data_IF_984781231963
#
_entry.id   IF_984781231963
#
_cell.length_a   1.000
_cell.length_b   1.000
_cell.length_c   1.000
_cell.angle_alpha   90.00
_cell.angle_beta   90.00
_cell.angle_gamma   90.00
#
_symmetry.space_group_name_H-M   'P 1'
#
loop_
_entity.id
_entity.type
_entity.pdbx_description
1 polymer ?
#
# COMPACT_ATOMS: atom_id res chain seq x y z
N UNK A 1 10.30 37.68 31.88
CA UNK A 1 10.96 37.91 30.31
C UNK A 1 11.20 36.88 29.28
N UNK A 2 10.77 35.44 30.18
CA UNK A 2 11.65 34.33 28.81
C UNK A 2 10.50 33.54 28.65
N UNK A 3 8.97 32.87 29.65
CA UNK A 3 8.22 32.63 29.66
C UNK A 3 7.29 32.19 28.20
N UNK A 4 7.07 33.76 27.42
CA UNK A 4 6.38 33.38 26.60
C UNK A 4 7.05 33.14 25.67
N UNK A 5 8.64 33.43 25.25
CA UNK A 5 9.15 33.20 24.10
C UNK A 5 9.83 31.50 24.13
N UNK A 6 9.62 30.89 25.55
CA UNK A 6 10.00 29.66 25.08
C UNK A 6 8.97 28.75 24.88
N UNK A 7 7.77 29.46 25.40
CA UNK A 7 6.25 28.28 24.72
C UNK A 7 5.73 28.25 23.62
N UNK A 8 6.30 29.74 22.78
CA UNK A 8 6.24 29.70 21.01
C UNK A 8 7.51 28.69 20.39
N UNK A 9 8.48 28.91 20.91
CA UNK A 9 9.32 28.07 20.48
C UNK A 9 9.25 26.69 20.56
N UNK A 10 8.57 25.94 21.98
CA UNK A 10 8.11 24.58 21.78
C UNK A 10 6.81 24.32 21.10
N UNK A 11 6.24 25.48 21.17
CA UNK A 11 4.82 24.79 20.09
C UNK A 11 5.06 24.64 18.90
N UNK A 12 6.37 25.47 18.72
CA UNK A 12 6.50 25.62 16.82
C UNK A 12 7.28 24.25 17.09
N UNK A 13 8.75 23.90 17.07
CA UNK A 13 8.95 22.90 17.57
C UNK A 13 8.55 21.19 17.91
N UNK A 14 7.38 21.45 18.76
CA UNK A 14 6.44 20.43 18.21
C UNK A 14 5.33 20.36 17.23
N UNK A 15 5.03 21.25 16.63
CA UNK A 15 4.34 21.30 15.67
C UNK A 15 5.23 20.62 14.10
N UNK A 16 6.25 20.77 14.46
CA UNK A 16 7.10 20.64 13.24
C UNK A 16 7.57 19.67 13.25
N UNK A 17 7.53 18.21 14.45
CA UNK A 17 7.45 17.20 14.62
C UNK A 17 6.47 16.35 14.52
N UNK A 18 5.18 16.98 14.55
CA UNK A 18 3.88 16.55 14.07
C UNK A 18 3.93 15.99 12.61
N UNK A 19 3.97 15.02 12.30
CA UNK A 19 3.41 14.81 10.78
C UNK A 19 2.09 14.21 10.56
N UNK A 20 1.61 14.66 9.72
CA UNK A 20 0.13 14.16 9.46
C UNK A 20 -0.04 12.74 9.62
N UNK A 21 -1.29 12.06 9.64
CA UNK A 21 -1.55 10.98 9.02
C UNK A 21 -1.23 10.32 7.90
N UNK A 22 -0.65 9.39 8.00
CA UNK A 22 -1.05 8.70 6.42
C UNK A 22 -2.45 8.29 6.10
N UNK A 23 -2.83 8.59 4.64
CA UNK A 23 -4.06 8.41 4.64
C UNK A 23 -4.98 7.06 4.34
N UNK A 24 -5.85 6.97 4.90
CA UNK A 24 -6.45 5.42 4.77
C UNK A 24 -7.02 5.26 3.53
N UNK A 25 -7.07 4.07 2.81
CA UNK A 25 -8.32 4.29 1.38
C UNK A 25 -9.26 4.08 1.81
N UNK A 26 -10.49 4.96 1.30
CA UNK A 26 -12.01 4.57 1.25
C UNK A 26 -12.19 2.87 0.46
N UNK A 27 -11.41 2.38 -0.36
CA UNK A 27 -11.81 0.98 -0.86
C UNK A 27 -11.80 0.10 0.51
N UNK A 28 -11.92 -0.99 -0.18
CA UNK A 28 -12.04 -2.54 1.11
C UNK A 28 -10.36 -3.03 0.82
N UNK A 29 -10.57 -3.24 2.42
CA UNK A 29 -8.84 -3.69 2.50
C UNK A 29 -8.34 -5.06 2.14
N UNK A 30 -8.78 -5.48 0.71
CA UNK A 30 -8.26 -6.86 0.37
C UNK A 30 -6.96 -7.47 0.11
N UNK A 31 -7.00 -8.23 0.72
CA UNK A 31 -5.23 -8.86 1.26
C UNK A 31 -5.14 -10.20 0.67
N UNK A 32 -3.84 -10.35 -0.05
CA UNK A 32 -3.49 -11.77 -0.42
C UNK A 32 -2.80 -12.13 1.35
N UNK A 33 -2.71 -13.52 1.38
CA UNK A 33 -2.14 -14.20 2.35
C UNK A 33 -0.76 -13.52 2.75
N UNK A 34 -0.04 -13.41 1.46
CA UNK A 34 1.46 -12.55 1.74
C UNK A 34 1.48 -11.43 1.90
N UNK A 35 0.24 -10.44 1.43
CA UNK A 35 -0.01 -9.20 1.62
C UNK A 35 0.24 -8.77 2.75
N UNK A 36 -0.95 -9.71 3.42
CA UNK A 36 -1.06 -9.76 5.16
C UNK A 36 0.32 -9.89 6.17
N UNK A 37 0.80 -10.84 5.61
CA UNK A 37 2.11 -11.46 6.25
C UNK A 37 2.89 -10.14 5.87
N UNK A 38 3.56 -9.69 5.11
CA UNK A 38 3.93 -7.99 4.63
C UNK A 38 3.53 -7.12 5.41
N UNK A 39 2.38 -6.62 6.08
CA UNK A 39 1.91 -5.65 6.60
C UNK A 39 2.41 -6.14 8.45
N UNK A 40 2.06 -7.41 8.82
CA UNK A 40 2.47 -7.57 10.00
C UNK A 40 3.96 -7.30 10.22
N UNK A 41 4.34 -7.73 9.05
CA UNK A 41 6.51 -7.84 8.96
C UNK A 41 6.24 -6.20 9.62
N UNK A 42 5.41 -5.44 8.86
CA UNK A 42 6.14 -3.64 8.72
C UNK A 42 5.51 -3.27 10.41
N UNK A 43 4.03 -3.27 10.68
CA UNK A 43 3.78 -3.43 11.53
C UNK A 43 5.15 -4.12 13.00
N UNK A 44 5.47 -4.54 12.92
CA UNK A 44 6.76 -5.44 13.99
C UNK A 44 7.64 -4.54 14.16
N UNK A 45 8.08 -3.83 12.57
CA UNK A 45 9.32 -2.97 12.20
C UNK A 45 9.00 -1.53 13.37
N UNK A 46 7.48 -1.29 12.61
CA UNK A 46 7.29 0.02 13.39
C UNK A 46 7.92 0.21 14.72
N UNK A 47 7.05 -0.70 15.36
CA UNK A 47 7.11 -1.07 16.77
C UNK A 47 8.08 -1.10 17.52
N UNK A 48 9.37 -1.34 17.14
CA UNK A 48 10.28 -1.62 17.20
C UNK A 48 10.98 -0.56 17.02
N UNK A 49 11.41 0.09 15.95
CA UNK A 49 11.62 1.70 15.63
C UNK A 49 10.87 2.44 16.73
N UNK A 50 9.88 2.38 16.98
CA UNK A 50 9.22 3.23 17.62
C UNK A 50 9.93 3.18 19.08
N UNK A 51 9.87 2.03 19.45
CA UNK A 51 10.53 1.40 21.04
C UNK A 51 11.73 1.67 21.47
N UNK A 52 12.35 1.76 20.19
CA UNK A 52 14.29 2.69 19.84
C UNK A 52 14.05 4.14 20.26
N UNK A 53 13.14 4.27 19.94
CA UNK A 53 13.41 6.24 20.50
C UNK A 53 13.14 6.44 21.76
N UNK A 54 12.21 5.43 22.32
CA UNK A 54 11.63 5.71 23.84
C UNK A 54 13.20 5.97 25.20
N UNK A 55 14.13 5.57 24.55
CA UNK A 55 15.58 5.90 25.51
C UNK A 55 16.64 6.85 25.26
N UNK A 56 16.08 7.60 24.36
CA UNK A 56 16.30 8.79 24.20
C UNK A 56 15.96 10.04 25.16
N UNK A 57 17.48 10.46 25.72
CA UNK A 57 16.56 11.08 26.57
C UNK A 57 16.32 12.99 26.51
N UNK A 58 16.89 13.25 25.73
CA UNK A 58 16.60 14.57 25.26
C UNK A 58 14.93 14.42 24.24
N UNK A 59 14.04 15.21 24.95
CA UNK A 59 12.40 15.47 24.63
C UNK A 59 12.19 15.65 23.18
N UNK A 60 13.03 16.81 22.32
CA UNK A 60 13.25 16.89 21.08
C UNK A 60 13.38 16.09 20.40
N UNK A 61 14.40 15.20 20.56
CA UNK A 61 15.08 14.16 19.50
C UNK A 61 14.29 13.31 19.90
N UNK A 62 13.85 12.83 20.42
CA UNK A 62 12.89 11.35 20.55
C UNK A 62 11.67 11.65 20.06
N UNK A 63 11.24 12.92 20.28
CA UNK A 63 10.22 13.20 19.16
C UNK A 63 10.34 13.07 17.80
N UNK A 64 11.17 14.14 17.50
CA UNK A 64 12.16 13.81 16.13
C UNK A 64 12.08 12.28 15.29
N UNK A 65 12.87 11.69 16.14
CA UNK A 65 12.90 10.30 15.84
C UNK A 65 11.78 9.47 15.83
N UNK A 66 10.73 10.18 16.54
CA UNK A 66 9.29 8.93 16.51
C UNK A 66 8.39 9.23 15.75
N UNK A 67 8.59 10.29 15.11
CA UNK A 67 7.42 11.02 13.97
C UNK A 67 7.12 9.89 12.86
N UNK A 68 8.13 9.46 12.36
CA UNK A 68 7.86 8.66 11.24
C UNK A 68 7.43 7.31 11.55
N UNK A 69 7.81 6.72 12.57
CA UNK A 69 7.94 5.60 12.91
C UNK A 69 6.32 5.73 13.98
N UNK A 70 6.01 6.44 14.26
CA UNK A 70 4.62 6.60 15.17
C UNK A 70 3.52 6.74 14.16
N UNK A 71 3.76 7.53 13.30
CA UNK A 71 2.61 7.78 12.01
C UNK A 71 2.87 6.49 11.03
N UNK A 72 3.62 5.64 11.30
CA UNK A 72 3.63 4.28 10.27
C UNK A 72 3.09 3.19 11.15
N UNK A 73 2.94 3.27 12.08
CA UNK A 73 2.59 2.73 13.35
C UNK A 73 0.84 2.84 13.43
N UNK A 74 0.71 3.90 13.25
CA UNK A 74 -1.11 4.29 13.01
C UNK A 74 -1.54 3.60 12.10
N UNK A 75 -0.96 4.14 10.95
CA UNK A 75 -1.50 3.12 9.77
C UNK A 75 -1.22 1.83 9.58
N UNK A 76 -0.40 0.86 9.95
CA UNK A 76 0.06 -0.29 9.94
C UNK A 76 -1.00 -0.90 10.52
N UNK A 77 -1.27 -0.62 11.62
CA UNK A 77 -2.24 -0.66 12.86
C UNK A 77 -3.44 -0.97 12.00
N UNK A 78 -4.20 0.20 11.30
CA UNK A 78 -5.36 0.02 10.88
C UNK A 78 -5.61 -0.91 9.62
N UNK A 79 -3.89 -0.68 9.26
CA UNK A 79 -4.58 -1.64 7.66
C UNK A 79 -4.47 -3.34 8.22
N UNK A 80 -4.01 -3.38 9.52
CA UNK A 80 -3.84 -4.75 9.72
C UNK A 80 -4.89 -5.35 10.26
N UNK A 81 -5.86 -4.27 10.94
CA UNK A 81 -7.08 -4.30 11.35
C UNK A 81 -8.14 -4.59 10.34
N UNK A 82 -8.01 -4.34 9.09
CA UNK A 82 -9.27 -3.89 8.43
C UNK A 82 -8.62 -5.39 7.11
N UNK A 83 -7.48 -5.95 7.40
CA UNK A 83 -7.40 -6.88 6.17
C UNK A 83 -8.51 -8.16 6.02
N UNK A 84 -8.59 -8.16 4.64
CA UNK A 84 -10.02 -9.21 4.73
C UNK A 84 -8.88 -10.02 3.54
N UNK A 85 -8.65 -11.46 3.71
CA UNK A 85 -7.77 -12.13 3.19
C UNK A 85 -8.88 -12.39 1.74
N UNK A 86 -8.12 -12.52 0.74
CA UNK A 86 -8.86 -13.12 -0.44
C UNK A 86 -8.01 -14.52 -0.64
N UNK A 87 -8.75 -15.24 -1.18
CA UNK A 87 -8.44 -16.41 -1.30
C UNK A 87 -8.16 -16.76 -2.71
N UNK A 88 -6.85 -17.48 -3.14
CA UNK A 88 -6.57 -17.48 -4.52
C UNK A 88 -8.09 -18.11 -5.16
N UNK A 89 -7.99 -17.44 -6.69
CA UNK A 89 -8.98 -17.85 -7.70
C UNK A 89 -9.21 -19.18 -8.08
N UNK A 90 -10.70 -19.47 -7.75
CA UNK A 90 -10.98 -21.23 -7.99
C UNK A 90 -10.98 -21.24 -9.29
N UNK A 91 -10.42 -20.42 -10.47
CA UNK A 91 -10.44 -21.13 -11.48
C UNK A 91 -9.77 -19.68 -12.55
N UNK A 92 -9.03 -20.26 -13.64
CA UNK A 92 -8.24 -19.05 -14.49
C UNK A 92 -9.17 -19.11 -15.67
N UNK A 93 -10.47 -18.95 -15.98
CA UNK A 93 -11.78 -18.62 -16.20
C UNK A 93 -11.61 -16.94 -17.04
N UNK A 94 -11.70 -16.25 -15.58
CA UNK A 94 -11.85 -15.02 -15.49
C UNK A 94 -10.93 -14.24 -14.47
N UNK A 95 -10.25 -12.93 -14.98
CA UNK A 95 -9.79 -12.58 -14.14
C UNK A 95 -10.30 -11.93 -12.96
N UNK A 96 -9.61 -12.34 -11.53
CA UNK A 96 -10.21 -11.97 -10.54
C UNK A 96 -9.07 -11.16 -9.83
N UNK A 97 -9.17 -11.03 -8.50
CA UNK A 97 -8.28 -10.58 -7.42
C UNK A 97 -7.47 -12.29 -6.92
N UNK A 98 -6.26 -11.67 -7.44
CA UNK A 98 -5.43 -12.60 -7.34
C UNK A 98 -4.97 -13.46 -8.47
N UNK A 99 -5.57 -12.88 -9.45
CA UNK A 99 -4.95 -13.54 -10.56
C UNK A 99 -3.57 -13.06 -10.70
N UNK A 100 -3.11 -13.62 -11.98
CA UNK A 100 -1.90 -13.02 -13.20
C UNK A 100 -2.00 -12.55 -14.16
N UNK A 101 -2.42 -11.93 -14.66
CA UNK A 101 -2.94 -11.80 -16.02
C UNK A 101 -1.34 -10.77 -17.34
N UNK A 102 -1.38 -12.14 -17.98
CA UNK A 102 -0.92 -11.61 -19.49
C UNK A 102 -1.57 -10.87 -20.38
N UNK A 103 -1.18 -9.96 -20.44
CA UNK A 103 -1.50 -9.01 -21.82
C UNK A 103 -0.84 -8.61 -22.74
N UNK A 104 -1.32 -8.01 -23.95
CA UNK A 104 -0.24 -7.75 -24.99
C UNK A 104 -0.69 -6.01 -25.68
N UNK A 105 0.29 -5.07 -25.65
CA UNK A 105 -0.35 -4.11 -25.98
C UNK A 105 -0.31 -3.80 -27.35
N UNK A 106 -0.52 -2.95 -28.17
CA UNK A 106 -1.04 -2.40 -30.18
C UNK A 106 0.89 -2.78 -30.45
N UNK A 107 1.72 -2.56 -29.71
CA UNK A 107 2.93 -2.16 -30.18
C UNK A 107 3.91 -3.38 -30.09
N UNK A 108 2.86 -4.83 -29.40
CA UNK A 108 3.67 -5.92 -29.59
C UNK A 108 4.36 -6.14 -28.00
N UNK A 109 4.21 -5.16 -26.96
CA UNK A 109 4.96 -5.42 -26.01
C UNK A 109 3.87 -6.17 -24.91
N UNK A 110 4.44 -7.26 -24.25
CA UNK A 110 3.72 -8.23 -23.55
C UNK A 110 4.24 -7.52 -21.94
N UNK A 111 2.96 -7.27 -21.58
CA UNK A 111 3.19 -7.14 -19.74
C UNK A 111 2.42 -8.55 -18.44
N UNK A 112 2.57 -8.72 -17.75
CA UNK A 112 2.46 -9.91 -16.65
C UNK A 112 2.25 -9.38 -15.65
N UNK A 113 1.00 -9.11 -14.65
CA UNK A 113 1.12 -8.78 -13.65
C UNK A 113 0.16 -9.46 -12.60
N UNK A 114 0.05 -9.26 -11.32
CA UNK A 114 -0.61 -9.85 -10.32
C UNK A 114 -1.25 -9.28 -9.53
N UNK A 115 -2.78 -9.06 -9.46
CA UNK A 115 -3.71 -8.04 -8.74
C UNK A 115 -3.60 -8.45 -7.55
N UNK A 116 -3.27 -7.64 -6.63
CA UNK A 116 -2.71 -7.80 -5.50
C UNK A 116 -4.08 -6.51 -4.35
N UNK A 117 -3.74 -6.16 -3.21
CA UNK A 117 -3.85 -5.30 -2.70
C UNK A 117 -3.35 -4.00 -2.71
N UNK A 118 -3.82 -3.40 -1.96
CA UNK A 118 -3.06 -2.03 -2.41
C UNK A 118 -1.47 -1.44 -1.75
N UNK A 119 -1.88 -2.39 -0.59
CA UNK A 119 -0.10 -2.23 0.65
C UNK A 119 1.07 -2.74 -0.71
N UNK A 120 0.39 -4.01 -1.01
CA UNK A 120 1.31 -5.25 -1.47
C UNK A 120 1.93 -4.66 -2.82
N UNK A 121 0.85 -3.95 -3.42
CA UNK A 121 0.92 -3.51 -4.74
C UNK A 121 2.81 -2.91 -5.43
N UNK A 122 3.15 -3.26 -5.89
CA UNK A 122 4.17 -2.64 -6.54
C UNK A 122 4.86 -3.22 -8.27
N UNK A 123 4.62 -2.53 -8.86
CA UNK A 123 4.20 -2.44 -10.13
C UNK A 123 5.78 -2.84 -11.05
N UNK A 124 7.11 -2.29 -10.57
CA UNK A 124 8.23 -2.42 -11.07
C UNK A 124 8.53 -4.28 -10.56
N UNK A 125 7.75 -4.86 -9.37
CA UNK A 125 8.33 -6.18 -8.98
C UNK A 125 7.03 -7.21 -10.00
N UNK A 126 6.26 -6.47 -10.54
CA UNK A 126 5.19 -7.79 -11.30
C UNK A 126 3.45 -7.56 -10.19
N UNK A 127 3.17 -6.47 -9.52
CA UNK A 127 2.47 -6.35 -9.25
C UNK A 127 1.34 -5.18 -9.41
N UNK A 128 0.48 -5.16 -9.47
CA UNK A 128 -0.63 -4.05 -9.30
C UNK A 128 -1.79 -4.25 -8.28
N UNK A 129 -2.13 -2.32 -7.56
CA UNK A 129 -3.18 -2.91 -6.99
C UNK A 129 -4.66 -3.32 -7.88
N UNK A 130 -5.20 -4.14 -7.12
CA UNK A 130 -7.07 -4.05 -7.75
C UNK A 130 -7.51 -2.77 -8.03
N UNK A 131 -7.78 -2.00 -7.03
CA UNK A 131 -8.28 -0.22 -7.64
C UNK A 131 -7.87 0.39 -8.72
N UNK A 132 -6.45 -0.18 -9.18
CA UNK A 132 -5.61 0.53 -10.40
C UNK A 132 -6.50 0.53 -11.16
N UNK A 133 -6.77 1.55 -12.27
CA UNK A 133 -7.08 1.68 -13.34
C UNK A 133 -7.10 0.77 -14.77
N UNK A 134 -5.68 -0.44 -14.54
CA UNK A 134 -5.51 -1.28 -15.52
C UNK A 134 -6.31 -2.25 -14.98
N UNK A 135 -6.09 -2.37 -13.35
CA UNK A 135 -7.17 -3.96 -12.80
C UNK A 135 -8.31 -3.78 -12.56
N UNK A 136 -8.52 -2.61 -12.77
CA UNK A 136 -10.11 -2.07 -13.09
C UNK A 136 -11.02 -2.54 -14.51
N UNK A 137 -9.82 -2.51 -15.72
CA UNK A 137 -10.48 -3.01 -17.10
C UNK A 137 -10.14 -4.26 -16.92
N UNK A 138 -9.06 -4.81 -16.73
CA UNK A 138 -8.94 -6.30 -16.67
C UNK A 138 -10.13 -7.60 -15.29
N UNK A 139 -10.29 -7.14 -14.44
CA UNK A 139 -11.32 -7.93 -13.66
C UNK A 139 -12.49 -7.96 -14.89
N UNK A 140 -12.74 -9.75 -14.33
CA UNK A 140 -14.24 -9.86 -14.69
C UNK A 140 -13.87 -10.57 -16.34
N UNK A 141 -12.85 -10.05 -16.67
CA UNK A 141 -12.67 -10.46 -18.17
C UNK A 141 -12.06 -12.02 -18.17
N UNK A 142 -11.97 -12.54 -19.58
CA UNK A 142 -11.63 -13.87 -19.85
C UNK A 142 -10.27 -13.73 -20.64
N UNK A 143 -9.35 -14.57 -21.09
CA UNK A 143 -8.49 -15.15 -22.07
C UNK A 143 -9.55 -14.29 -23.71
N UNK A 144 -8.56 -14.07 -24.63
CA UNK A 144 -9.10 -13.67 -26.12
C UNK A 144 -10.05 -12.00 -25.86
N UNK A 145 -10.27 -11.36 -24.51
CA UNK A 145 -10.75 -10.31 -24.67
C UNK A 145 -10.23 -8.87 -24.89
N UNK A 146 -10.45 -8.11 -25.52
CA UNK A 146 -10.20 -6.48 -25.32
C UNK A 146 -10.35 -5.47 -24.49
N UNK A 147 -9.58 -5.36 -23.89
CA UNK A 147 -10.17 -3.59 -23.02
C UNK A 147 -9.12 -2.65 -23.32
N UNK A 148 -10.12 -1.19 -23.94
CA UNK A 148 -9.67 -0.46 -23.86
C UNK A 148 -8.80 0.93 -22.47
N UNK A 149 -7.64 1.08 -22.97
CA UNK A 149 -7.00 1.46 -21.65
C UNK A 149 -6.49 3.35 -22.37
N UNK A 150 -7.13 3.91 -22.31
CA UNK A 150 -6.80 5.63 -23.24
C UNK A 150 -7.46 5.27 -24.58
N UNK A 151 -6.46 5.90 -25.69
CA UNK A 151 -6.54 5.22 -26.92
C UNK A 151 -5.60 4.21 -27.10
N UNK A 152 -5.72 3.06 -26.67
CA UNK A 152 -4.64 1.69 -26.77
C UNK A 152 -5.50 0.53 -26.12
N UNK A 153 -5.66 -0.21 -27.05
CA UNK A 153 -6.43 -1.60 -26.56
C UNK A 153 -5.47 -2.84 -26.45
N UNK A 154 -5.71 -3.75 -25.36
CA UNK A 154 -4.68 -4.42 -24.68
C UNK A 154 -5.26 -5.85 -24.97
N UNK A 155 -5.25 -7.01 -25.41
CA UNK A 155 -5.53 -8.53 -25.29
C UNK A 155 -5.16 -9.09 -24.60
N UNK A 156 -5.85 -9.59 -23.57
CA UNK A 156 -5.64 -10.66 -22.44
C UNK A 156 -5.41 -12.16 -23.55
N UNK A 157 -3.92 -12.33 -23.22
CA UNK A 157 -3.66 -13.60 -23.85
C UNK A 157 -3.30 -14.99 -22.56
N UNK A 158 -3.35 -14.57 -21.55
CA UNK A 158 -3.46 -15.80 -20.07
C UNK A 158 -3.75 -15.08 -18.95
N UNK A 159 -4.59 -16.14 -18.20
CA UNK A 159 -4.74 -16.17 -16.90
C UNK A 159 -4.46 -16.80 -15.89
N UNK A 160 -3.58 -16.61 -14.75
CA UNK A 160 -3.03 -17.81 -14.32
C UNK A 160 -3.68 -17.43 -12.68
#
# INVERSE_FOLDING_TARGET
>A
MSTAFMKEESAETAAETLLPDRTISPHPNLVTEAGLKALEQQLQQAREAYEATTSIEDINERRRQAAIPLRDLRYLVERVRTAEIMPAPASSDLVAFASTVTYSREDGRVQKYRIVGEDEADPRAGSISYVSPVARLLMGKAVGDFVSLGNEELEITAIE
#
